data_IF_985439790085
#
_entry.id   IF_985439790085
#
_cell.length_a   1.000
_cell.length_b   1.000
_cell.length_c   1.000
_cell.angle_alpha   90.00
_cell.angle_beta   90.00
_cell.angle_gamma   90.00
#
_symmetry.space_group_name_H-M   'P 1'
#
loop_
_entity.id
_entity.type
_entity.pdbx_description
1 polymer ?
#
# COMPACT_ATOMS: atom_id res chain seq x y z
N UNK A 1 32.15 15.29 48.01
CA UNK A 1 31.69 13.81 47.77
C UNK A 1 30.02 15.03 47.04
N UNK A 2 29.87 15.66 46.17
CA UNK A 2 29.07 15.98 45.56
C UNK A 2 27.89 14.99 45.13
N UNK A 3 26.94 14.86 45.53
CA UNK A 3 25.87 14.14 44.76
C UNK A 3 25.11 14.46 43.44
N UNK A 4 25.42 14.17 42.21
CA UNK A 4 24.67 14.69 41.05
C UNK A 4 23.81 14.43 40.80
N UNK A 5 22.37 15.48 41.19
CA UNK A 5 20.96 14.99 40.99
C UNK A 5 20.73 14.58 39.93
N UNK A 6 20.10 13.17 40.04
CA UNK A 6 19.58 12.01 38.82
C UNK A 6 18.37 12.97 37.88
N UNK A 7 19.01 13.74 36.74
CA UNK A 7 18.29 13.48 35.86
C UNK A 7 17.04 13.80 35.69
N UNK A 8 15.92 13.66 35.74
CA UNK A 8 14.33 12.99 35.71
C UNK A 8 14.45 13.00 33.72
N UNK A 9 14.09 11.60 33.39
CA UNK A 9 13.54 11.59 32.28
C UNK A 9 12.91 12.22 31.71
N UNK A 10 13.20 12.87 30.39
CA UNK A 10 12.34 13.88 29.55
C UNK A 10 10.93 13.12 29.69
N UNK A 11 9.81 13.59 29.52
CA UNK A 11 8.89 12.77 29.00
C UNK A 11 8.79 12.61 27.50
N UNK A 12 8.73 11.14 27.10
CA UNK A 12 8.91 11.25 26.01
C UNK A 12 7.51 12.07 25.32
N UNK A 13 8.50 12.58 24.42
CA UNK A 13 7.70 13.35 23.66
C UNK A 13 6.43 12.15 22.57
N UNK A 14 5.60 12.27 22.44
CA UNK A 14 4.58 12.04 22.31
C UNK A 14 4.56 12.33 20.69
N UNK A 15 4.91 11.32 19.80
CA UNK A 15 5.39 11.58 18.39
C UNK A 15 3.31 11.14 18.19
N UNK A 16 2.72 12.33 18.13
CA UNK A 16 1.54 12.30 17.25
C UNK A 16 1.42 11.63 15.68
N UNK A 17 0.75 10.69 15.44
CA UNK A 17 0.83 9.82 13.90
C UNK A 17 0.11 10.81 13.12
N UNK A 18 0.82 11.09 12.06
CA UNK A 18 0.05 11.88 10.98
C UNK A 18 -0.19 10.50 10.33
N UNK A 19 -2.00 10.76 9.53
CA UNK A 19 -2.22 10.27 8.89
C UNK A 19 -2.70 11.15 7.60
N UNK A 20 -1.56 10.67 6.36
CA UNK A 20 -1.00 12.20 5.21
C UNK A 20 -2.45 11.85 4.11
N UNK A 21 -3.36 10.56 4.62
CA UNK A 21 -4.32 10.56 3.94
C UNK A 21 -5.26 11.61 4.34
N UNK A 22 -5.52 12.07 5.82
CA UNK A 22 -6.29 12.47 6.38
C UNK A 22 -6.12 14.34 6.62
N UNK A 23 -4.82 14.49 5.73
CA UNK A 23 -4.18 16.02 6.15
C UNK A 23 -4.44 16.17 4.53
N UNK A 24 -4.48 15.45 3.50
CA UNK A 24 -4.75 15.52 1.95
C UNK A 24 -6.28 15.79 1.58
N UNK A 25 -7.01 14.94 2.19
CA UNK A 25 -8.35 14.49 2.02
C UNK A 25 -9.13 15.98 1.24
N UNK A 26 -8.90 17.41 1.73
CA UNK A 26 -9.59 18.37 1.25
C UNK A 26 -9.11 19.21 -0.39
N UNK A 27 -7.85 18.03 -0.89
CA UNK A 27 -7.08 18.05 -1.87
C UNK A 27 -7.37 16.93 -2.88
N UNK A 28 -8.31 16.18 -3.43
CA UNK A 28 -8.57 14.87 -4.18
C UNK A 28 -7.55 15.02 -5.32
N UNK A 29 -7.24 16.18 -5.75
CA UNK A 29 -6.30 15.83 -6.88
C UNK A 29 -4.46 15.47 -6.45
N UNK A 30 -3.97 16.30 -4.81
CA UNK A 30 -3.06 15.60 -4.39
C UNK A 30 -3.24 14.30 -3.94
N UNK A 31 -4.46 13.82 -3.43
CA UNK A 31 -4.55 12.29 -3.44
C UNK A 31 -4.60 11.36 -4.20
N UNK A 32 -4.72 11.61 -5.90
CA UNK A 32 -4.73 11.41 -6.53
C UNK A 32 -3.25 11.21 -7.10
N UNK A 33 -2.52 12.54 -6.92
CA UNK A 33 -1.05 12.41 -7.35
C UNK A 33 -0.40 11.42 -6.52
N UNK A 34 -0.34 11.25 -5.30
CA UNK A 34 0.46 10.36 -4.38
C UNK A 34 0.16 9.29 -4.73
N UNK A 35 -1.40 8.49 -4.08
CA UNK A 35 -2.09 7.39 -4.36
C UNK A 35 -1.95 6.63 -5.72
N UNK A 36 -2.46 7.42 -6.86
CA UNK A 36 -2.95 7.09 -8.32
C UNK A 36 -4.04 6.95 -8.07
N UNK A 37 -5.20 7.17 -6.66
CA UNK A 37 -6.52 6.54 -6.50
C UNK A 37 -6.90 8.27 -5.75
N UNK A 38 -8.60 7.64 -6.27
CA UNK A 38 -9.37 9.31 -5.36
C UNK A 38 -9.79 8.32 -3.45
N UNK A 39 -9.97 8.84 -2.86
CA UNK A 39 -10.43 9.14 -1.56
C UNK A 39 -11.44 7.68 -1.09
N UNK A 40 -12.10 7.37 -2.07
CA UNK A 40 -13.44 6.27 -2.35
C UNK A 40 -13.02 5.20 -2.63
N UNK A 41 -11.88 5.30 -3.66
CA UNK A 41 -11.32 3.92 -4.08
C UNK A 41 -10.69 3.84 -3.02
N UNK A 42 -9.48 4.48 -2.27
CA UNK A 42 -8.66 3.91 -1.19
C UNK A 42 -9.85 3.44 -0.06
N UNK A 43 -11.14 3.97 0.48
CA UNK A 43 -11.80 3.67 1.08
C UNK A 43 -12.29 2.20 1.06
N UNK A 44 -12.85 1.83 -0.86
CA UNK A 44 -13.34 0.14 -1.05
C UNK A 44 -12.11 -0.85 -1.03
N UNK A 45 -10.75 0.01 -1.11
CA UNK A 45 -9.43 -1.39 -1.36
C UNK A 45 -9.45 -1.68 0.35
N UNK A 46 -9.60 -0.56 1.35
CA UNK A 46 -9.74 -0.83 3.17
C UNK A 46 -10.47 -1.56 3.14
N UNK A 47 -11.66 -1.17 2.66
CA UNK A 47 -13.06 -2.43 3.10
C UNK A 47 -12.69 -3.51 2.69
N UNK A 48 -12.09 -4.07 1.45
CA UNK A 48 -11.43 -5.79 0.84
C UNK A 48 -10.76 -6.30 1.69
N UNK A 49 -10.01 -5.04 2.27
CA UNK A 49 -8.24 -5.98 2.86
C UNK A 49 -8.66 -6.10 4.36
N UNK A 50 -10.11 -4.96 5.33
CA UNK A 50 -9.80 -5.26 6.36
C UNK A 50 -9.67 -6.47 7.41
N UNK A 51 -10.74 -7.41 6.36
CA UNK A 51 -10.32 -8.64 7.04
C UNK A 51 -9.25 -9.38 7.16
N UNK A 52 -8.19 -9.10 6.23
CA UNK A 52 -6.81 -9.88 6.25
C UNK A 52 -5.96 -9.35 6.73
N UNK A 53 -6.12 -7.64 7.40
CA UNK A 53 -5.39 -7.17 8.14
C UNK A 53 -5.88 -7.25 9.69
N UNK A 54 -4.16 -7.47 10.19
CA UNK A 54 -4.98 -7.48 11.54
C UNK A 54 -5.29 -6.65 12.40
N UNK A 55 -5.90 -7.40 13.53
CA UNK A 55 -7.14 -6.36 14.07
C UNK A 55 -6.39 -5.11 14.66
N UNK A 56 -7.34 -4.52 14.81
CA UNK A 56 -6.82 -2.70 15.62
C UNK A 56 -7.44 -3.48 17.13
N UNK A 57 -5.95 -4.34 18.00
CA UNK A 57 -6.20 -3.92 19.55
C UNK A 57 -6.30 -2.80 20.06
N UNK A 58 -7.27 -3.09 20.90
CA UNK A 58 -7.60 -1.78 21.98
C UNK A 58 -6.52 -0.81 22.31
N UNK A 59 -5.35 -1.39 22.07
CA UNK A 59 -4.18 -0.88 22.26
C UNK A 59 -4.08 1.18 21.51
N UNK A 60 -4.01 1.96 22.37
CA UNK A 60 -3.68 3.27 21.74
C UNK A 60 -2.68 3.33 20.31
N UNK A 61 -1.85 2.07 20.35
CA UNK A 61 -0.74 1.85 19.54
C UNK A 61 -0.87 1.70 18.35
N UNK A 62 -2.27 0.95 18.24
CA UNK A 62 -2.36 0.24 17.21
C UNK A 62 -2.55 1.23 15.86
N UNK A 63 -2.10 0.79 14.57
CA UNK A 63 -2.73 1.25 13.21
C UNK A 63 -3.47 1.41 12.49
N UNK A 64 -4.39 2.77 12.34
CA UNK A 64 -5.71 1.77 11.51
C UNK A 64 -5.95 1.42 10.32
N UNK A 65 -6.74 0.05 9.99
CA UNK A 65 -6.62 -0.04 8.71
C UNK A 65 -6.58 0.42 7.32
N UNK A 66 -7.10 2.04 7.78
CA UNK A 66 -6.89 3.40 6.49
C UNK A 66 -5.77 3.71 6.22
N UNK A 67 -4.90 3.63 7.55
CA UNK A 67 -3.41 3.94 7.63
C UNK A 67 -2.58 2.78 6.76
N UNK A 68 -2.58 1.39 7.82
CA UNK A 68 -1.93 0.60 7.19
C UNK A 68 -2.24 0.64 5.43
N UNK A 69 -3.14 0.50 4.92
CA UNK A 69 -3.54 0.57 3.61
C UNK A 69 -2.99 1.86 2.84
N UNK A 70 -3.10 2.52 3.45
CA UNK A 70 -2.00 3.82 2.93
C UNK A 70 -1.01 3.72 2.80
N UNK A 71 -0.27 3.11 3.74
CA UNK A 71 1.32 3.20 3.38
C UNK A 71 1.62 2.05 2.90
N UNK A 72 0.97 0.62 2.22
CA UNK A 72 1.13 -0.28 1.27
C UNK A 72 0.85 0.11 0.11
N UNK A 73 -0.40 1.13 -0.19
CA UNK A 73 -0.71 1.87 -1.72
C UNK A 73 0.51 2.68 -1.79
N UNK A 74 1.02 3.35 -0.92
CA UNK A 74 1.93 4.58 -1.19
C UNK A 74 3.16 3.68 -1.55
N UNK A 75 3.52 3.04 -0.74
CA UNK A 75 5.12 2.18 -1.08
C UNK A 75 5.24 1.71 -2.63
N UNK A 76 3.52 0.55 -3.04
CA UNK A 76 3.53 0.34 -4.24
C UNK A 76 3.77 1.51 -5.75
N UNK A 77 3.06 2.68 -5.31
CA UNK A 77 3.23 3.88 -5.95
C UNK A 77 4.83 4.54 -6.26
N UNK A 78 5.53 4.36 -5.19
CA UNK A 78 6.91 5.01 -4.78
C UNK A 78 8.58 3.96 -4.30
N UNK A 79 7.94 2.64 -4.90
CA UNK A 79 8.94 1.60 -4.12
C UNK A 79 9.78 2.04 -3.05
N UNK A 80 9.47 2.80 -2.53
CA UNK A 80 10.50 3.20 -1.38
C UNK A 80 9.56 3.32 0.15
N UNK A 81 10.39 2.89 1.03
CA UNK A 81 9.82 2.71 2.29
C UNK A 81 10.33 4.27 3.24
N UNK A 82 11.16 5.08 3.05
CA UNK A 82 11.93 5.83 3.28
C UNK A 82 10.63 6.98 2.86
N UNK A 83 10.32 6.68 1.94
CA UNK A 83 8.81 8.36 1.13
C UNK A 83 7.95 7.77 2.50
N UNK A 84 6.95 6.45 2.59
CA UNK A 84 6.32 6.05 3.54
C UNK A 84 6.47 6.11 5.22
N UNK A 85 7.86 5.97 6.00
CA UNK A 85 8.09 6.48 6.62
C UNK A 85 8.17 7.86 7.20
N UNK A 86 8.90 9.19 5.99
CA UNK A 86 8.19 10.43 6.01
C UNK A 86 6.88 10.74 5.96
N UNK A 87 6.32 9.85 5.21
CA UNK A 87 4.68 10.21 4.94
C UNK A 87 3.82 10.48 6.39
N UNK A 88 4.31 9.11 7.18
CA UNK A 88 3.60 8.76 7.98
C UNK A 88 4.74 8.88 9.75
N UNK A 89 4.85 10.21 9.95
CA UNK A 89 5.35 10.65 11.55
C UNK A 89 4.90 9.89 12.37
N UNK A 90 5.56 9.65 12.96
CA UNK A 90 5.52 8.34 14.51
C UNK A 90 5.14 7.29 14.09
N UNK A 91 5.91 6.48 12.89
CA UNK A 91 6.17 5.22 12.73
C UNK A 91 7.62 4.62 12.46
N UNK A 92 7.82 3.91 13.28
CA UNK A 92 9.35 3.44 12.75
C UNK A 92 9.21 2.97 11.44
N UNK A 93 10.54 2.75 10.98
CA UNK A 93 10.89 1.96 9.93
C UNK A 93 10.30 0.41 9.44
N UNK A 94 10.60 -0.03 10.88
CA UNK A 94 10.17 -1.92 10.91
C UNK A 94 8.30 -1.76 10.92
N UNK A 95 8.19 -1.05 11.79
CA UNK A 95 6.40 -0.95 12.08
C UNK A 95 6.08 -0.69 10.30
N UNK A 96 6.62 0.30 9.46
CA UNK A 96 6.22 0.15 7.86
C UNK A 96 6.65 -0.72 7.11
N UNK A 97 7.92 -1.50 7.71
CA UNK A 97 7.91 -2.66 6.61
C UNK A 97 7.09 -3.85 6.97
N UNK A 98 6.81 -3.93 8.02
CA UNK A 98 5.59 -4.76 8.73
C UNK A 98 4.19 -5.03 7.89
N UNK A 99 3.81 -3.74 8.22
CA UNK A 99 2.53 -2.91 7.68
C UNK A 99 2.68 -3.33 5.66
N UNK A 100 3.53 -2.82 5.48
CA UNK A 100 3.76 -3.17 3.43
C UNK A 100 3.91 -4.56 3.33
N UNK A 101 4.41 -5.25 4.09
CA UNK A 101 4.48 -6.45 3.56
C UNK A 101 2.89 -7.00 4.19
N UNK A 102 2.24 -7.19 5.22
CA UNK A 102 0.96 -7.59 5.16
C UNK A 102 -0.19 -6.74 4.37
N UNK A 103 0.40 -5.46 3.78
CA UNK A 103 -0.68 -5.03 2.76
C UNK A 103 -0.76 -5.84 1.75
N UNK A 104 0.29 -6.25 1.04
CA UNK A 104 0.84 -6.60 0.00
C UNK A 104 0.39 -8.09 0.21
N UNK A 105 0.79 -9.28 1.65
CA UNK A 105 0.49 -10.34 1.55
C UNK A 105 -1.51 -10.37 1.64
N UNK A 106 -2.16 -9.76 1.85
CA UNK A 106 -3.47 -9.10 1.93
C UNK A 106 -3.85 -9.00 0.26
N UNK A 107 -3.15 -7.80 -0.82
CA UNK A 107 -3.34 -8.14 -2.07
C UNK A 107 -3.30 -9.36 -2.82
N UNK A 108 -1.88 -10.34 -2.31
CA UNK A 108 -1.98 -11.91 -2.82
C UNK A 108 -3.01 -12.50 -2.13
N UNK A 109 -3.67 -12.09 -1.69
CA UNK A 109 -4.87 -13.42 -1.30
C UNK A 109 -5.71 -14.37 -2.30
N UNK A 110 -5.36 -15.12 -2.11
CA UNK A 110 -6.10 -16.58 -3.38
C UNK A 110 -7.13 -16.02 -3.55
N UNK A 111 -8.32 -15.98 -2.94
CA UNK A 111 -9.67 -15.34 -2.89
C UNK A 111 -9.99 -14.04 -3.32
N UNK A 112 -9.15 -13.06 -3.10
CA UNK A 112 -9.23 -12.03 -3.99
C UNK A 112 -8.47 -11.51 -5.15
N UNK A 113 -7.41 -12.14 -5.66
CA UNK A 113 -6.91 -12.43 -6.73
C UNK A 113 -7.37 -13.65 -7.50
N UNK A 114 -8.19 -14.24 -7.66
CA UNK A 114 -9.35 -14.80 -8.00
C UNK A 114 -10.48 -13.94 -8.29
N UNK A 115 -10.69 -13.03 -7.84
CA UNK A 115 -12.20 -12.55 -7.98
C UNK A 115 -11.49 -11.05 -9.42
N UNK A 116 -10.47 -10.82 -9.33
CA UNK A 116 -10.17 -9.45 -10.19
C UNK A 116 -8.90 -9.69 -11.25
N UNK A 117 -8.43 -11.33 -10.87
CA UNK A 117 -7.42 -11.68 -11.92
C UNK A 117 -7.82 -12.78 -12.18
N UNK A 118 -8.83 -12.96 -13.35
CA UNK A 118 -8.31 -14.32 -14.47
C UNK A 118 -7.19 -14.24 -14.91
N UNK A 119 -6.21 -15.05 -14.58
CA UNK A 119 -5.74 -15.90 -15.58
C UNK A 119 -5.53 -17.08 -15.61
N UNK A 120 -5.94 -17.23 -17.45
CA UNK A 120 -6.26 -18.80 -17.54
C UNK A 120 -5.18 -19.64 -18.43
N UNK A 121 -3.47 -19.77 -17.85
CA UNK A 121 -2.68 -20.34 -18.97
C UNK A 121 -3.09 -21.60 -19.29
N UNK A 122 -3.90 -22.40 -18.84
CA UNK A 122 -4.04 -23.92 -19.74
C UNK A 122 -5.36 -23.46 -20.71
N UNK A 123 -5.79 -22.27 -20.98
CA UNK A 123 -6.65 -21.71 -21.87
C UNK A 123 -5.89 -21.45 -23.09
N UNK A 124 -5.29 -22.15 -24.34
CA UNK A 124 -4.62 -21.59 -25.23
C UNK A 124 -5.36 -20.34 -26.28
N UNK A 125 -6.55 -20.34 -26.27
CA UNK A 125 -7.59 -19.02 -26.63
C UNK A 125 -7.35 -17.80 -26.25
N UNK A 126 -7.65 -18.30 -24.72
CA UNK A 126 -7.39 -16.84 -23.27
C UNK A 126 -6.01 -16.19 -23.71
N UNK A 127 -5.18 -17.10 -23.78
CA UNK A 127 -3.68 -16.92 -23.86
C UNK A 127 -3.08 -15.84 -25.37
N UNK A 128 -3.72 -16.56 -26.82
CA UNK A 128 -3.78 -15.75 -27.69
C UNK A 128 -4.27 -14.46 -27.24
N UNK A 129 -5.43 -14.11 -27.20
CA UNK A 129 -6.55 -13.18 -27.10
C UNK A 129 -5.56 -12.07 -26.21
N UNK A 130 -5.30 -12.26 -25.08
CA UNK A 130 -4.53 -11.60 -23.85
C UNK A 130 -3.49 -11.07 -24.39
N UNK A 131 -2.33 -11.77 -25.48
CA UNK A 131 -1.37 -11.57 -25.60
C UNK A 131 -1.65 -10.13 -26.67
N UNK A 132 -2.87 -11.04 -27.79
CA UNK A 132 -3.20 -9.89 -28.53
C UNK A 132 -3.44 -8.35 -27.99
N UNK A 133 -3.96 -8.21 -26.99
CA UNK A 133 -4.51 -7.78 -26.51
C UNK A 133 -3.56 -6.71 -25.85
N UNK A 134 -2.33 -6.84 -24.96
CA UNK A 134 -1.24 -6.59 -24.77
C UNK A 134 -0.14 -6.57 -25.77
N UNK A 135 -0.05 -6.77 -26.32
CA UNK A 135 1.34 -6.52 -28.03
C UNK A 135 0.10 -4.93 -28.54
N UNK A 136 -0.75 -5.25 -28.84
CA UNK A 136 -1.96 -3.59 -29.31
C UNK A 136 -1.58 -2.63 -27.98
N UNK A 137 -1.82 -3.00 -26.63
CA UNK A 137 -1.41 -1.79 -25.85
C UNK A 137 0.04 -1.26 -25.77
N UNK A 138 0.60 -1.97 -25.23
CA UNK A 138 2.28 -1.90 -25.45
C UNK A 138 2.51 -1.21 -26.66
N UNK A 139 2.12 -1.11 -27.87
CA UNK A 139 2.38 -0.57 -29.14
C UNK A 139 3.50 -1.44 -29.62
N UNK A 140 3.34 -2.71 -29.56
CA UNK A 140 4.18 -3.56 -30.37
C UNK A 140 3.99 -3.93 -31.28
N UNK A 141 4.38 -3.33 -32.39
CA UNK A 141 3.96 -3.25 -33.72
C UNK A 141 4.64 -4.73 -34.28
N UNK A 142 3.37 -5.42 -34.74
CA UNK A 142 3.65 -6.71 -35.02
C UNK A 142 4.22 -6.88 -35.65
N UNK A 143 5.50 -6.78 -36.51
CA UNK A 143 6.46 -7.55 -37.81
C UNK A 143 6.26 -8.44 -37.74
N UNK A 144 5.50 -9.04 -38.69
CA UNK A 144 4.93 -10.35 -39.48
C UNK A 144 5.93 -11.31 -39.55
N UNK A 145 6.92 -11.74 -38.32
CA UNK A 145 7.49 -12.90 -38.60
C UNK A 145 6.85 -14.33 -39.17
N UNK A 146 6.88 -14.51 -40.72
CA UNK A 146 6.65 -15.18 -41.65
C UNK A 146 7.28 -16.26 -41.40
N UNK A 147 6.76 -17.57 -41.11
CA UNK A 147 6.97 -19.30 -40.93
C UNK A 147 8.35 -19.39 -41.90
N UNK A 148 9.43 -19.41 -41.68
CA UNK A 148 10.38 -20.33 -42.27
C UNK A 148 10.63 -21.83 -41.75
#
# INVERSE_FOLDING_TARGET
MLYAARERRRPNVRYVRVDPRRSLSANQALVRLRYRFNDAQLDWITEKLAPMLGDDLLEPWAISKRLQVAMGIRYLCTNSHQIVVGDTLGCSQKTVSNIVGRVIEALNNPELVRQFIVFKPQCPEWCRRRANEFARIGKFISESWILT
#
